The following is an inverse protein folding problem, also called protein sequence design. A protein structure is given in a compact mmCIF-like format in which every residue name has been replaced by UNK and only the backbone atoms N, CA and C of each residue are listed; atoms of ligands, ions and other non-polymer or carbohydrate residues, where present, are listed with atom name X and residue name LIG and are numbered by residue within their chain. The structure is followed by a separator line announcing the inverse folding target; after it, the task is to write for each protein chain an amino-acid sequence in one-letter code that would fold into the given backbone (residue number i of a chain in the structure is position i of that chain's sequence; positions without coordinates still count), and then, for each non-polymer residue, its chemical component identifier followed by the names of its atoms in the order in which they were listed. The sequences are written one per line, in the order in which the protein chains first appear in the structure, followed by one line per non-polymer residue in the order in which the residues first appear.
data_IF_425924552302
#
_entry.id   IF_425924552302
#
_cell.length_a   1.000
_cell.length_b   1.000
_cell.length_c   1.000
_cell.angle_alpha   90.00
_cell.angle_beta   90.00
_cell.angle_gamma   90.00
#
_symmetry.space_group_name_H-M   'P 1'
#
loop_
_entity.id
_entity.type
_entity.pdbx_description
1 polymer ?
#
# COMPACT_ATOMS: atom_id res chain seq x y z
N UNK A 1 -25.92 26.90 0.44
CA UNK A 1 -26.70 25.90 -0.58
C UNK A 1 -25.54 24.73 -0.03
N UNK A 2 -25.55 23.79 0.25
CA UNK A 2 -24.57 22.67 -0.03
C UNK A 2 -24.88 22.34 -1.60
N UNK A 3 -23.95 21.98 -2.50
CA UNK A 3 -23.87 21.87 -3.90
C UNK A 3 -24.44 19.91 -4.27
N UNK A 4 -25.31 20.12 -5.07
CA UNK A 4 -26.25 18.59 -5.16
C UNK A 4 -24.92 17.70 -5.76
N UNK A 5 -23.82 17.95 -5.69
CA UNK A 5 -22.68 16.54 -5.68
C UNK A 5 -22.46 16.05 -4.19
N UNK A 6 -22.88 16.50 -3.26
CA UNK A 6 -22.48 15.64 -2.04
C UNK A 6 -24.33 14.77 -1.69
N UNK A 7 -25.20 14.83 -2.10
CA UNK A 7 -26.22 14.39 -2.13
C UNK A 7 -26.21 12.98 -2.88
N UNK A 8 -25.53 12.76 -4.27
CA UNK A 8 -25.12 11.34 -4.64
C UNK A 8 -24.37 10.28 -3.56
N UNK A 9 -23.60 10.61 -2.49
CA UNK A 9 -22.53 10.44 -1.76
C UNK A 9 -23.51 9.58 -0.93
N UNK A 10 -24.68 10.40 -0.26
CA UNK A 10 -25.19 10.36 0.55
C UNK A 10 -26.67 9.51 0.32
N UNK A 11 -26.87 9.76 -1.31
CA UNK A 11 -28.01 8.65 -1.45
C UNK A 11 -27.54 7.30 -1.95
N UNK A 12 -26.05 6.91 -1.64
CA UNK A 12 -25.41 5.36 -2.15
C UNK A 12 -25.56 4.92 -0.18
N UNK A 13 -25.03 5.76 0.42
CA UNK A 13 -24.98 5.28 1.67
C UNK A 13 -25.80 5.00 2.41
N UNK A 14 -27.25 5.84 2.50
CA UNK A 14 -28.68 5.85 2.52
C UNK A 14 -28.85 4.65 1.67
N UNK A 15 -28.89 4.09 0.96
CA UNK A 15 -29.25 3.09 0.44
C UNK A 15 -28.35 1.77 1.08
N UNK A 16 -27.15 1.86 0.89
CA UNK A 16 -26.87 0.75 2.05
C UNK A 16 -27.14 0.92 3.99
N UNK A 17 -27.32 1.72 3.86
CA UNK A 17 -28.15 1.60 5.27
C UNK A 17 -29.38 1.16 5.32
N UNK A 18 -30.72 1.38 4.09
CA UNK A 18 -32.06 0.78 4.15
C UNK A 18 -31.13 -0.25 3.90
N UNK A 19 -30.60 -0.71 2.94
CA UNK A 19 -30.17 -2.17 2.13
C UNK A 19 -29.71 -3.39 3.36
N UNK A 20 -28.86 -2.97 4.78
CA UNK A 20 -28.08 -3.44 5.55
C UNK A 20 -29.27 -4.42 6.08
N UNK A 21 -30.42 -4.03 6.45
CA UNK A 21 -31.44 -4.50 7.06
C UNK A 21 -32.21 -5.50 6.36
N UNK A 22 -31.65 -5.72 4.66
CA UNK A 22 -32.16 -6.91 3.94
C UNK A 22 -31.58 -7.74 3.51
N UNK A 23 -29.88 -6.99 3.68
CA UNK A 23 -29.32 -8.26 2.68
C UNK A 23 -28.80 -9.48 3.15
N UNK A 24 -29.57 -10.34 2.47
CA UNK A 24 -29.12 -11.60 1.94
C UNK A 24 -27.82 -11.49 1.28
N UNK A 25 -26.60 -12.80 1.82
CA UNK A 25 -25.49 -12.93 1.73
C UNK A 25 -25.55 -12.84 -0.07
N UNK A 26 -25.46 -12.37 -0.61
CA UNK A 26 -24.88 -12.45 -2.03
C UNK A 26 -23.69 -12.99 -2.39
N UNK A 27 -23.25 -14.27 -2.42
CA UNK A 27 -22.06 -15.28 -2.71
C UNK A 27 -21.61 -14.14 -4.29
N UNK A 28 -20.15 -13.56 -4.00
CA UNK A 28 -19.34 -13.60 -5.16
C UNK A 28 -18.75 -14.85 -5.65
N UNK A 29 -19.22 -14.90 -6.13
CA UNK A 29 -18.65 -15.99 -7.50
C UNK A 29 -17.65 -15.94 -7.86
N UNK A 30 -16.26 -15.56 -7.79
CA UNK A 30 -15.36 -15.24 -7.96
C UNK A 30 -14.70 -16.62 -8.61
N UNK A 31 -14.99 -16.24 -10.11
CA UNK A 31 -15.14 -17.37 -11.82
C UNK A 31 -13.80 -17.73 -12.09
N UNK A 32 -13.00 -18.94 -11.32
CA UNK A 32 -12.00 -19.00 -11.53
C UNK A 32 -11.35 -19.15 -12.92
N UNK A 33 -10.69 -18.43 -13.75
CA UNK A 33 -10.60 -18.80 -15.42
C UNK A 33 -9.60 -20.14 -15.23
N UNK A 34 -10.32 -21.32 -15.82
CA UNK A 34 -10.43 -22.37 -15.95
C UNK A 34 -8.89 -22.77 -17.22
N UNK A 35 -8.02 -23.09 -16.22
CA UNK A 35 -7.29 -24.54 -17.23
C UNK A 35 -8.03 -25.49 -16.71
N UNK A 36 -8.26 -26.73 -17.53
CA UNK A 36 -8.62 -28.07 -17.21
C UNK A 36 -7.61 -28.88 -16.73
N UNK A 37 -8.41 -29.97 -15.16
CA UNK A 37 -8.23 -31.04 -15.27
C UNK A 37 -8.95 -31.47 -13.65
N UNK A 38 -9.44 -32.28 -13.79
CA UNK A 38 -9.80 -33.41 -12.93
C UNK A 38 -10.08 -33.51 -11.41
N UNK A 39 -11.66 -33.10 -10.63
CA UNK A 39 -11.63 -33.32 -9.36
C UNK A 39 -11.17 -34.23 -8.67
N UNK A 40 -11.35 -33.80 -7.48
CA UNK A 40 -12.14 -34.38 -6.37
C UNK A 40 -12.17 -33.17 -5.50
N UNK A 41 -13.74 -33.32 -4.40
CA UNK A 41 -14.10 -32.22 -3.48
C UNK A 41 -13.64 -32.68 -2.00
N UNK A 42 -12.66 -32.08 -1.13
CA UNK A 42 -12.76 -31.55 0.09
C UNK A 42 -12.61 -30.28 0.79
N UNK A 43 -13.72 -30.00 1.53
CA UNK A 43 -13.97 -28.99 2.54
C UNK A 43 -12.84 -28.66 2.72
N UNK A 44 -11.89 -27.26 2.44
CA UNK A 44 -10.89 -26.92 3.03
C UNK A 44 -10.90 -25.25 3.06
N UNK A 45 -10.58 -24.97 4.49
CA UNK A 45 -10.58 -23.07 4.73
C UNK A 45 -9.25 -22.73 3.49
N UNK A 46 -9.35 -21.67 2.64
CA UNK A 46 -8.64 -21.08 1.66
C UNK A 46 -7.68 -20.46 2.63
N UNK A 47 -6.84 -21.20 2.76
CA UNK A 47 -5.31 -19.99 2.90
C UNK A 47 -4.97 -20.35 1.66
N UNK A 48 -4.66 -18.84 0.97
CA UNK A 48 -3.99 -18.47 -0.49
C UNK A 48 -2.79 -18.81 -0.07
N UNK A 49 -2.39 -19.81 -0.38
CA UNK A 49 -0.85 -20.32 -0.46
C UNK A 49 -0.10 -19.90 -1.49
N UNK A 50 0.84 -18.41 -1.46
CA UNK A 50 1.68 -18.22 -2.22
C UNK A 50 2.68 -19.24 -3.26
N UNK A 51 2.84 -19.27 -4.16
CA UNK A 51 3.37 -20.25 -5.17
C UNK A 51 4.95 -19.37 -5.16
N UNK A 52 5.56 -19.49 -4.05
CA UNK A 52 7.52 -19.05 -4.14
C UNK A 52 8.25 -20.05 -4.70
N UNK A 53 8.34 -20.04 -6.05
CA UNK A 53 9.24 -20.18 -6.72
C UNK A 53 10.47 -19.32 -6.79
N UNK A 54 10.54 -18.63 -6.33
CA UNK A 54 11.59 -17.56 -6.29
C UNK A 54 12.47 -18.17 -5.05
N UNK A 55 13.54 -18.61 -5.36
CA UNK A 55 14.73 -18.91 -4.43
C UNK A 55 14.23 -18.67 -2.59
N UNK A 56 14.55 -19.72 -2.52
CA UNK A 56 13.93 -19.68 -1.04
C UNK A 56 14.86 -18.07 -0.26
N UNK A 57 14.17 -17.28 -0.10
CA UNK A 57 13.88 -16.21 0.81
C UNK A 57 13.32 -16.63 1.88
N UNK A 58 14.33 -17.63 3.16
CA UNK A 58 13.22 -17.59 3.83
C UNK A 58 13.16 -16.32 4.74
N UNK A 59 11.84 -15.67 4.26
CA UNK A 59 11.53 -14.56 5.83
C UNK A 59 11.01 -15.00 7.16
N UNK A 60 12.08 -15.30 7.79
CA UNK A 60 11.56 -16.01 9.53
C UNK A 60 10.42 -14.89 9.76
N UNK A 61 9.29 -15.67 10.07
CA UNK A 61 8.26 -15.51 10.68
C UNK A 61 8.45 -14.57 12.41
N UNK A 62 8.01 -13.68 12.25
CA UNK A 62 8.47 -12.68 13.50
C UNK A 62 7.32 -13.15 14.48
N UNK A 63 7.11 -13.40 15.32
CA UNK A 63 6.57 -13.66 16.41
C UNK A 63 5.61 -12.93 16.74
N UNK A 64 4.18 -12.90 16.72
CA UNK A 64 2.79 -11.99 17.19
C UNK A 64 3.48 -11.38 18.26
N UNK A 65 4.22 -10.38 17.66
CA UNK A 65 4.01 -8.84 18.99
C UNK A 65 4.73 -8.12 17.89
N UNK A 66 3.37 -6.55 17.69
CA UNK A 66 3.65 -5.86 16.90
C UNK A 66 4.61 -4.51 17.63
N UNK A 67 5.69 -4.51 17.95
CA UNK A 67 6.75 -3.67 18.31
C UNK A 67 7.10 -3.03 17.15
N UNK A 68 6.21 -2.38 16.19
CA UNK A 68 6.78 -1.48 15.50
C UNK A 68 7.51 0.03 15.77
N UNK A 69 8.16 -0.07 16.80
CA UNK A 69 8.67 0.84 17.45
C UNK A 69 10.22 1.19 17.46
N UNK A 70 10.82 2.21 17.16
CA UNK A 70 12.12 1.68 17.06
C UNK A 70 12.55 1.90 18.42
N UNK A 71 13.93 1.59 18.61
CA UNK A 71 14.59 2.32 20.02
C UNK A 71 14.63 3.57 20.80
N UNK A 72 13.85 4.81 20.18
CA UNK A 72 13.66 5.63 20.56
C UNK A 72 12.21 5.85 20.90
N UNK A 73 11.46 4.89 20.74
CA UNK A 73 10.06 4.67 20.36
C UNK A 73 9.02 5.65 19.51
N UNK A 74 9.99 5.81 18.71
CA UNK A 74 9.22 5.54 17.01
C UNK A 74 8.81 4.89 16.41
N UNK A 75 7.84 5.41 15.03
CA UNK A 75 7.00 4.58 14.48
C UNK A 75 8.76 3.88 13.30
N UNK A 76 9.03 2.60 13.34
CA UNK A 76 9.61 1.72 12.53
C UNK A 76 8.63 1.17 11.17
N UNK A 77 8.47 2.24 10.02
CA UNK A 77 7.51 2.36 8.65
C UNK A 77 8.28 1.17 7.94
N UNK A 78 9.26 1.27 8.28
CA UNK A 78 10.02 0.15 6.83
C UNK A 78 9.34 -1.55 7.83
N UNK A 79 9.38 -1.72 9.02
CA UNK A 79 9.07 -3.19 9.84
C UNK A 79 7.52 -3.24 9.94
N UNK A 80 6.79 -2.41 8.88
CA UNK A 80 5.13 -2.66 9.66
C UNK A 80 4.83 -3.72 8.16
N UNK A 81 3.96 -4.74 8.90
CA UNK A 81 3.61 -5.80 7.88
C UNK A 81 2.09 -6.02 8.24
N UNK A 82 1.01 -6.27 7.11
CA UNK A 82 -0.45 -6.29 8.12
C UNK A 82 -0.05 -7.80 8.79
N UNK A 83 -1.40 -7.65 10.12
CA UNK A 83 -1.30 -8.74 10.56
C UNK A 83 -2.18 -9.71 10.18
N UNK A 84 -1.92 -10.99 10.70
CA UNK A 84 -2.27 -11.94 9.81
C UNK A 84 -3.40 -12.32 10.34
N UNK A 85 -4.12 -11.66 11.83
CA UNK A 85 -5.14 -12.02 12.44
C UNK A 85 -5.74 -10.18 12.50
N UNK A 86 -6.71 -10.10 11.56
CA UNK A 86 -7.37 -8.57 11.65
C UNK A 86 -8.47 -8.63 13.03
N UNK A 87 -8.79 -9.44 13.07
CA UNK A 87 -9.31 -9.86 14.59
C UNK A 87 -9.22 -9.23 16.08
N UNK A 88 -7.49 -9.37 15.72
CA UNK A 88 -6.75 -9.50 16.90
C UNK A 88 -7.20 -8.44 18.04
N UNK A 89 -8.00 -7.46 17.82
CA UNK A 89 -8.17 -5.99 18.71
C UNK A 89 -7.40 -5.15 18.45
N UNK A 90 -7.47 -4.17 19.44
CA UNK A 90 -6.71 -3.01 18.74
C UNK A 90 -5.05 -2.70 18.56
N UNK A 91 -5.18 -3.87 19.60
CA UNK A 91 -3.09 -3.85 19.06
C UNK A 91 -2.89 -4.51 18.14
N UNK A 92 -4.13 -5.06 16.90
CA UNK A 92 -3.10 -5.49 15.52
C UNK A 92 -3.60 -4.38 14.76
N UNK A 93 -4.47 -3.34 14.79
CA UNK A 93 -4.66 -2.04 13.72
C UNK A 93 -3.10 -1.35 13.65
N UNK A 94 -2.87 -0.99 12.29
CA UNK A 94 -1.30 -0.45 12.35
C UNK A 94 -1.36 1.40 12.36
N UNK A 95 -1.02 2.04 12.73
CA UNK A 95 -0.81 3.65 13.29
C UNK A 95 -0.64 3.52 11.58
N UNK A 96 -1.18 5.43 11.69
CA UNK A 96 -1.18 6.31 11.00
C UNK A 96 -0.49 7.42 10.94
N UNK A 97 0.34 7.74 9.83
CA UNK A 97 1.20 8.81 9.88
C UNK A 97 0.70 10.46 10.62
N UNK A 98 -0.76 10.57 10.35
CA UNK A 98 -1.51 11.92 10.92
C UNK A 98 -2.19 11.61 12.25
N UNK A 99 -2.73 10.41 12.59
CA UNK A 99 -3.75 10.29 13.73
C UNK A 99 -2.87 9.38 14.74
N UNK A 100 -1.57 8.47 13.99
CA UNK A 100 -0.89 7.59 15.04
C UNK A 100 -2.07 6.69 15.80
N UNK A 101 -1.95 6.19 16.93
CA UNK A 101 -2.23 4.77 17.37
C UNK A 101 -3.76 5.14 18.15
N UNK A 102 -4.20 6.78 18.64
CA UNK A 102 -5.36 6.56 19.52
C UNK A 102 -6.49 6.35 18.62
N UNK A 103 -7.38 6.27 19.22
CA UNK A 103 -8.83 6.30 18.99
C UNK A 103 -8.97 5.09 17.71
N UNK A 104 -8.15 4.34 16.87
CA UNK A 104 -8.53 3.23 16.40
C UNK A 104 -9.85 2.43 16.23
N UNK A 105 -10.37 1.61 15.78
CA UNK A 105 -11.92 1.09 15.66
C UNK A 105 -10.99 -0.32 14.37
N UNK A 106 -11.11 -0.42 13.53
CA UNK A 106 -11.06 -1.46 12.84
C UNK A 106 -9.62 -0.83 11.34
N UNK A 107 -9.22 -1.58 10.98
CA UNK A 107 -8.46 -1.50 9.78
C UNK A 107 -8.47 -2.56 8.19
N UNK A 108 -8.66 -2.39 7.09
CA UNK A 108 -8.09 -3.06 6.16
C UNK A 108 -6.84 -3.35 5.94
N UNK A 109 -5.82 -4.15 5.40
CA UNK A 109 -4.20 -4.22 5.00
C UNK A 109 -4.52 -5.04 4.26
N UNK A 110 -3.56 -4.88 3.00
CA UNK A 110 -2.59 -5.59 2.46
C UNK A 110 -1.41 -5.42 1.83
N UNK A 111 -0.43 -6.81 1.82
CA UNK A 111 0.56 -6.62 1.44
C UNK A 111 0.87 -7.43 0.51
N UNK A 112 1.39 -7.02 -0.74
CA UNK A 112 2.16 -7.31 -2.28
C UNK A 112 3.47 -7.38 -2.15
N UNK A 113 4.23 -8.39 -2.81
CA UNK A 113 5.47 -8.61 -3.56
C UNK A 113 5.46 -7.98 -5.15
N UNK A 114 6.07 -7.22 -5.04
CA UNK A 114 5.53 -6.39 -6.91
C UNK A 114 7.22 -6.68 -7.00
N UNK A 115 7.65 -6.81 -8.12
CA UNK A 115 9.10 -7.26 -9.29
C UNK A 115 8.86 -5.89 -9.89
N UNK A 116 9.42 -4.84 -9.06
CA UNK A 116 10.05 -3.38 -9.94
C UNK A 116 10.91 -2.86 -9.12
N UNK A 117 11.31 -1.97 -9.24
CA UNK A 117 11.95 -0.91 -8.27
C UNK A 117 11.65 0.24 -7.20
N UNK A 118 11.68 0.11 -5.98
CA UNK A 118 10.67 1.32 -5.31
C UNK A 118 10.21 1.87 -5.75
N UNK A 119 11.48 2.98 -6.35
CA UNK A 119 10.75 4.22 -6.98
C UNK A 119 9.54 4.16 -8.05
N UNK A 120 9.47 3.09 -9.01
CA UNK A 120 9.07 3.02 -9.91
C UNK A 120 7.33 2.67 -9.00
N UNK A 121 7.31 1.89 -8.05
CA UNK A 121 6.62 1.68 -7.20
C UNK A 121 5.77 2.58 -6.97
N UNK A 122 6.56 3.65 -6.39
CA UNK A 122 6.22 5.38 -5.36
C UNK A 122 5.68 5.94 -6.61
N UNK A 123 6.35 6.09 -7.70
CA UNK A 123 5.97 7.21 -9.00
C UNK A 123 4.38 6.83 -9.32
N UNK A 124 3.88 5.05 -9.49
CA UNK A 124 2.59 4.95 -9.72
C UNK A 124 1.83 5.32 -8.74
N UNK A 125 1.86 5.14 -7.60
CA UNK A 125 1.17 5.47 -6.52
C UNK A 125 0.70 7.04 -6.16
N UNK A 126 2.05 7.87 -6.73
CA UNK A 126 1.68 9.45 -6.70
C UNK A 126 1.23 9.89 -7.66
N UNK A 127 1.23 9.19 -9.24
CA UNK A 127 0.59 9.80 -10.47
C UNK A 127 -0.85 9.51 -10.16
N UNK A 128 -1.94 10.42 -9.65
CA UNK A 128 -2.99 10.34 -9.14
C UNK A 128 -3.61 10.50 -10.74
N UNK A 129 -3.80 10.82 -11.39
CA UNK A 129 -4.23 11.25 -12.96
C UNK A 129 -4.22 10.31 -13.50
N UNK A 130 -3.63 8.69 -13.40
CA UNK A 130 -3.29 7.26 -14.14
C UNK A 130 -3.90 6.35 -12.86
N UNK A 131 -4.66 6.25 -12.18
CA UNK A 131 -5.08 5.33 -11.29
C UNK A 131 -6.32 4.69 -11.99
N UNK A 132 -7.04 5.11 -12.75
CA UNK A 132 -8.24 4.30 -13.16
C UNK A 132 -7.49 3.83 -14.83
N UNK A 133 -6.34 4.17 -14.86
CA UNK A 133 -4.92 3.31 -16.36
C UNK A 133 -4.86 1.64 -15.41
N UNK A 134 -4.90 1.91 -14.17
CA UNK A 134 -3.95 0.07 -13.29
C UNK A 134 -5.12 0.15 -12.22
N UNK A 135 -6.07 0.40 -11.76
CA UNK A 135 -6.89 0.38 -10.40
C UNK A 135 -8.02 -0.02 -10.99
N UNK A 136 -8.64 -1.14 -10.97
CA UNK A 136 -10.05 -1.38 -11.42
C UNK A 136 -11.04 -0.91 -10.07
N UNK A 137 -10.66 -0.60 -9.41
CA UNK A 137 -12.31 -0.15 -8.24
C UNK A 137 -11.93 1.64 -8.10
N UNK A 138 -10.35 1.91 -8.16
CA UNK A 138 -10.11 3.61 -8.73
C UNK A 138 -10.28 3.76 -9.81
N UNK A 139 -11.49 4.51 -10.39
CA UNK A 139 -11.86 4.74 -11.73
C UNK A 139 -11.19 6.07 -11.69
N UNK A 140 -11.00 6.84 -11.16
CA UNK A 140 -10.55 7.90 -11.37
C UNK A 140 -9.86 9.06 -9.99
N UNK A 141 -9.14 10.02 -10.15
CA UNK A 141 -8.16 10.42 -8.79
C UNK A 141 -8.45 11.72 -9.69
N UNK A 142 -9.09 13.38 -9.26
CA UNK A 142 -9.17 14.10 -9.65
C UNK A 142 -8.27 15.06 -8.28
N UNK A 143 -7.76 16.09 -8.98
CA UNK A 143 -6.85 17.29 -7.70
C UNK A 143 -7.75 18.05 -8.29
N UNK A 144 -8.23 18.38 -6.86
CA UNK A 144 -9.72 19.60 -6.36
C UNK A 144 -8.43 20.65 -6.35
N UNK A 145 -8.32 21.61 -7.15
CA UNK A 145 -7.31 22.53 -7.24
C UNK A 145 -8.10 23.57 -6.11
N UNK A 146 -6.81 23.92 -5.27
CA UNK A 146 -6.57 25.08 -4.25
C UNK A 146 -7.33 26.18 -4.35
N UNK A 147 -8.66 26.24 -3.45
CA UNK A 147 -8.83 27.15 -3.37
C UNK A 147 -8.01 28.56 -2.46
N UNK A 148 -6.66 28.59 -2.72
CA UNK A 148 -6.13 29.62 -2.09
C UNK A 148 -4.41 29.34 -2.33
N UNK A 149 -3.88 28.00 -2.32
CA UNK A 149 -2.60 27.57 -2.23
C UNK A 149 -1.88 27.92 -3.69
N UNK A 150 -1.28 28.37 -3.92
CA UNK A 150 -0.05 28.64 -5.06
C UNK A 150 0.44 27.03 -5.43
N UNK A 151 1.03 26.43 -6.08
CA UNK A 151 1.98 25.19 -6.54
C UNK A 151 3.15 25.64 -5.95
N UNK A 152 3.38 25.18 -5.16
CA UNK A 152 5.23 24.44 -5.00
C UNK A 152 6.00 24.89 -6.08
N UNK A 153 5.96 26.32 -6.81
CA UNK A 153 6.62 27.10 -7.98
C UNK A 153 8.04 26.34 -7.29
N UNK A 154 8.50 25.36 -7.88
CA UNK A 154 10.04 25.23 -7.66
C UNK A 154 10.28 23.83 -9.30
N UNK A 155 9.47 23.91 -9.99
CA UNK A 155 10.13 22.87 -11.28
C UNK A 155 10.10 23.66 -12.71
N UNK A 156 10.91 24.00 -13.06
CA UNK A 156 11.00 24.59 -14.54
C UNK A 156 11.15 24.09 -15.84
N UNK A 157 9.91 22.71 -15.72
CA UNK A 157 9.79 22.16 -17.07
C UNK A 157 7.85 22.91 -16.62
N UNK A 158 7.62 23.10 -18.16
CA UNK A 158 6.85 24.11 -18.88
C UNK A 158 5.50 22.80 -19.16
N UNK A 159 5.56 21.48 -18.74
CA UNK A 159 4.80 20.61 -19.53
C UNK A 159 3.87 19.63 -18.31
N UNK A 160 3.56 20.67 -17.25
CA UNK A 160 2.25 20.15 -16.47
C UNK A 160 2.62 18.83 -15.69
N UNK A 161 3.50 18.66 -15.38
CA UNK A 161 3.26 17.88 -14.06
C UNK A 161 2.69 18.81 -13.20
N UNK A 162 1.25 18.27 -12.54
CA UNK A 162 0.59 19.29 -11.48
C UNK A 162 1.61 18.49 -10.26
N UNK A 163 2.34 19.52 -9.40
CA UNK A 163 2.80 19.22 -8.88
C UNK A 163 2.16 18.78 -7.55
N UNK A 164 2.35 17.09 -7.51
CA UNK A 164 1.85 16.66 -6.32
C UNK A 164 2.47 17.29 -4.79
N UNK A 165 1.92 17.27 -3.84
CA UNK A 165 2.22 18.34 -2.68
C UNK A 165 1.54 17.69 -1.37
N UNK A 166 1.89 17.62 -0.39
CA UNK A 166 1.11 17.56 0.85
C UNK A 166 -0.21 18.50 1.51
N UNK A 167 -0.81 18.41 1.67
CA UNK A 167 -2.42 19.34 1.97
C UNK A 167 -3.17 19.35 0.80
N UNK A 168 -2.69 18.66 -0.39
CA UNK A 168 -2.95 18.83 -1.73
C UNK A 168 -4.77 17.98 -1.79
N UNK A 169 -5.90 18.88 -2.33
CA UNK A 169 -6.69 17.83 -2.04
C UNK A 169 -7.46 17.59 -3.24
N UNK A 170 -8.12 16.31 -2.94
CA UNK A 170 -7.92 15.11 -4.07
C UNK A 170 -9.37 14.73 -3.97
N UNK A 171 -10.34 14.04 -5.10
CA UNK A 171 -11.37 13.55 -5.00
C UNK A 171 -11.48 12.19 -5.68
N UNK A 172 -11.30 11.32 -4.59
CA UNK A 172 -11.55 9.82 -5.72
C UNK A 172 -12.91 9.70 -5.68
N UNK A 173 -12.77 8.84 -6.93
CA UNK A 173 -13.96 7.78 -7.54
C UNK A 173 -13.59 6.37 -7.53
N UNK A 174 -14.97 5.86 -6.79
CA UNK A 174 -14.29 4.42 -6.92
C UNK A 174 -15.73 3.82 -7.28
N UNK A 175 -15.68 2.68 -7.56
CA UNK A 175 -16.53 1.09 -8.11
C UNK A 175 -17.11 0.27 -7.07
N UNK A 176 -18.06 -0.34 -6.47
CA UNK A 176 -18.52 -1.85 -6.06
C UNK A 176 -18.71 -1.57 -4.72
N UNK A 177 -18.70 -0.46 -4.03
CA UNK A 177 -18.47 -0.30 -2.56
C UNK A 177 -20.45 -0.28 -2.41
N UNK A 178 -20.61 -0.89 -1.88
CA UNK A 178 -22.05 -0.65 -1.69
C UNK A 178 -22.79 -1.71 -3.02
N UNK A 179 -22.01 -2.61 -3.45
CA UNK A 179 -22.42 -3.54 -4.73
C UNK A 179 -22.20 -3.20 -5.97
N UNK A 180 -22.61 -3.71 -7.20
CA UNK A 180 -22.50 -3.83 -8.42
C UNK A 180 -23.20 -2.28 -8.93
N UNK A 181 -22.15 -1.83 -9.83
CA UNK A 181 -22.68 -0.55 -10.39
C UNK A 181 -22.99 0.71 -9.50
N UNK A 182 -22.78 0.44 -7.98
CA UNK A 182 -22.83 1.84 -7.21
C UNK A 182 -20.90 2.37 -7.93
N UNK A 183 -21.62 3.75 -7.94
CA UNK A 183 -20.23 4.76 -7.69
C UNK A 183 -19.86 5.69 -7.06
N UNK A 184 -19.45 5.98 -6.21
CA UNK A 184 -18.74 6.59 -4.88
C UNK A 184 -18.17 7.59 -5.57
N UNK A 185 -18.26 8.97 -4.94
CA UNK A 185 -17.14 9.73 -4.52
C UNK A 185 -16.77 10.44 -3.54
N UNK A 186 -15.36 10.49 -3.18
CA UNK A 186 -14.73 11.03 -1.79
C UNK A 186 -13.95 12.30 -2.06
N UNK A 187 -14.04 13.38 -0.88
CA UNK A 187 -13.14 14.06 -0.83
C UNK A 187 -11.64 13.45 0.64
N UNK A 188 -11.13 13.52 -0.39
CA UNK A 188 -9.04 13.08 0.48
C UNK A 188 -8.52 14.33 0.47
N UNK A 189 -7.63 13.82 1.16
CA UNK A 189 -6.45 14.77 1.58
C UNK A 189 -5.22 14.19 1.49
N UNK A 190 -4.42 14.43 0.61
CA UNK A 190 -2.74 13.85 0.85
C UNK A 190 -2.03 14.50 1.93
N UNK A 191 -1.59 13.44 3.13
CA UNK A 191 -1.02 13.85 4.17
C UNK A 191 0.71 13.57 4.41
N UNK A 192 1.25 12.40 3.45
CA UNK A 192 2.59 12.54 3.33
C UNK A 192 2.62 12.33 2.44
N UNK A 193 3.79 12.55 2.13
CA UNK A 193 4.69 12.37 1.19
C UNK A 193 6.18 12.14 1.33
N UNK A 194 7.07 10.92 1.30
CA UNK A 194 8.38 10.49 1.65
C UNK A 194 8.44 9.51 0.62
N UNK A 195 9.55 10.05 -0.76
CA UNK A 195 9.73 9.16 -1.86
C UNK A 195 11.03 8.81 -1.37
N UNK A 196 11.21 8.47 -0.16
CA UNK A 196 12.74 8.11 -0.08
C UNK A 196 13.75 8.46 -0.94
N UNK A 197 14.93 9.10 -0.33
CA UNK A 197 16.16 9.75 -1.16
C UNK A 197 16.50 8.47 -2.00
N UNK A 198 16.53 7.70 -2.53
CA UNK A 198 16.75 6.87 -3.57
C UNK A 198 18.31 6.80 -3.28
N UNK A 199 19.07 6.02 -2.21
CA UNK A 199 20.79 5.53 -2.33
C UNK A 199 21.28 6.12 -3.34
N UNK A 200 21.94 7.11 -3.41
CA UNK A 200 23.16 7.72 -4.08
C UNK A 200 23.44 6.17 -4.89
N UNK A 201 23.15 6.17 -6.43
CA UNK A 201 23.61 5.54 -7.05
C UNK A 201 25.27 4.98 -6.89
N UNK A 202 25.13 3.75 -5.89
CA UNK A 202 26.52 3.14 -5.57
C UNK A 202 26.83 2.33 -6.64
N UNK A 203 26.99 2.92 -7.64
CA UNK A 203 27.95 2.99 -9.00
C UNK A 203 29.02 1.97 -8.22
N UNK A 204 28.90 1.17 -7.50
CA UNK A 204 30.56 0.09 -7.26
C UNK A 204 30.89 0.20 -8.25
N UNK A 205 32.03 1.16 -8.34
CA UNK A 205 33.63 1.19 -8.99
C UNK A 205 33.91 -0.13 -8.45
N UNK A 206 33.59 -0.69 -9.58
CA UNK A 206 34.80 -1.98 -9.84
C UNK A 206 36.01 -1.44 -10.42
N UNK A 207 36.45 -0.50 -9.62
CA UNK A 207 38.04 -0.16 -9.66
C UNK A 207 38.58 -1.31 -10.43
N UNK A 208 39.00 -1.15 -11.59
CA UNK A 208 39.44 -1.88 -12.55
C UNK A 208 40.85 -2.54 -12.15
N UNK A 209 41.13 -3.33 -11.29
CA UNK A 209 42.73 -3.78 -10.92
C UNK A 209 43.49 -3.66 -12.35
N UNK A 210 44.20 -2.92 -12.07
CA UNK A 210 45.37 -3.00 -13.42
C UNK A 210 46.21 -4.14 -13.46
N UNK A 211 45.59 -5.04 -13.98
CA UNK A 211 47.02 -6.25 -14.30
C UNK A 211 48.06 -5.95 -14.04
N UNK A 212 48.91 -5.92 -12.45
CA UNK A 212 49.92 -6.12 -12.63
C UNK A 212 50.26 -7.60 -12.71
N UNK A 213 51.68 -8.11 -13.76
CA UNK A 213 52.16 -9.35 -14.16
C UNK A 213 52.03 -10.15 -12.74
N UNK A 214 52.25 -11.84 -13.34
CA UNK A 214 52.33 -12.81 -11.93
C UNK A 214 53.63 -12.92 -11.17
N UNK A 215 54.42 -12.54 -10.99
CA UNK A 215 55.15 -13.34 -9.75
C UNK A 215 55.04 -14.54 -9.36
N UNK A 216 56.10 -15.82 -9.08
CA UNK A 216 56.13 -16.87 -9.74
C UNK A 216 56.01 -17.07 -7.72
N UNK A 217 55.11 -17.67 -7.73
CA UNK A 217 54.95 -18.10 -5.84
C UNK A 217 54.85 -19.86 -5.56
N UNK A 218 55.60 -20.15 -5.05
CA UNK A 218 56.02 -21.73 -4.86
C UNK A 218 54.30 -22.35 -3.53
N UNK A 219 53.88 -22.98 -4.39
CA UNK A 219 52.92 -24.29 -3.73
C UNK A 219 53.11 -24.51 -1.89
N UNK A 220 51.81 -23.73 -1.67
CA UNK A 220 50.93 -24.58 -0.34
C UNK A 220 49.64 -24.32 -0.84
N UNK A 221 49.68 -25.38 0.90
CA UNK A 221 47.57 -25.57 0.33
C UNK A 221 46.72 -24.75 0.77
N UNK A 222 45.69 -24.82 -0.15
CA UNK A 222 44.22 -24.24 -0.24
C UNK A 222 43.41 -24.17 1.21
N UNK A 223 43.82 -23.19 2.02
CA UNK A 223 41.95 -23.35 3.09
C UNK A 223 40.97 -22.67 2.34
N UNK A 224 40.18 -22.95 2.26
CA UNK A 224 38.98 -22.24 1.87
C UNK A 224 37.80 -21.02 2.69
N UNK A 225 39.26 -20.14 2.57
CA UNK A 225 38.60 -18.88 3.69
C UNK A 225 36.56 -18.25 3.15
N UNK A 226 36.12 -19.17 3.84
CA UNK A 226 34.83 -18.76 4.01
C UNK A 226 34.44 -16.93 3.67
N UNK A 227 33.77 -16.64 2.79
CA UNK A 227 33.57 -14.99 2.95
C UNK A 227 32.83 -14.73 3.72
N UNK A 228 33.51 -13.75 4.67
CA UNK A 228 32.32 -13.13 6.03
C UNK A 228 31.86 -12.25 4.94
N UNK A 229 30.43 -12.03 5.26
CA UNK A 229 29.28 -11.34 4.46
C UNK A 229 29.91 -10.21 5.73
N UNK A 230 30.24 -9.25 5.36
CA UNK A 230 30.76 -7.92 6.44
C UNK A 230 29.36 -7.56 6.71
N UNK A 231 28.56 -7.31 7.70
CA UNK A 231 27.41 -6.73 8.21
C UNK A 231 28.11 -4.94 7.57
N UNK A 232 27.34 -4.55 6.83
CA UNK A 232 27.10 -2.78 6.42
C UNK A 232 25.90 -2.80 7.59
N UNK A 233 27.34 -2.01 8.21
CA UNK A 233 26.88 -1.17 9.48
C UNK A 233 25.51 -0.29 8.81
N UNK A 234 24.34 -0.37 9.63
CA UNK A 234 23.04 0.75 9.39
C UNK A 234 23.56 2.06 9.68
N UNK A 235 23.67 2.84 8.71
CA UNK A 235 23.65 4.33 8.43
C UNK A 235 22.10 4.78 8.59
N UNK A 236 21.87 5.38 9.15
CA UNK A 236 20.60 5.26 9.05
C UNK A 236 19.46 6.37 8.27
N UNK A 237 19.85 6.35 6.85
CA UNK A 237 18.77 6.42 5.55
C UNK A 237 17.83 5.36 5.76
N UNK A 238 17.01 6.31 5.61
CA UNK A 238 15.16 5.57 5.71
C UNK A 238 14.86 4.54 4.68
N UNK A 239 14.99 3.80 5.06
CA UNK A 239 14.75 2.68 4.50
C UNK A 239 13.89 2.23 3.27
N UNK A 240 12.45 3.11 3.25
CA UNK A 240 11.22 3.53 2.78
C UNK A 240 10.77 4.50 2.16
N UNK A 241 9.86 4.13 1.50
CA UNK A 241 9.04 5.56 0.83
C UNK A 241 7.58 5.03 1.30
N UNK A 242 6.84 6.15 1.73
CA UNK A 242 5.63 6.50 2.23
C UNK A 242 4.82 7.56 1.49
N UNK A 243 3.63 7.05 0.54
CA UNK A 243 2.56 7.99 1.05
C UNK A 243 1.39 7.91 1.45
N UNK A 244 0.57 8.63 2.29
CA UNK A 244 -0.82 8.98 2.59
C UNK A 244 -1.31 9.72 1.98
N UNK A 245 -3.05 9.51 2.21
CA UNK A 245 -3.82 10.06 2.37
C UNK A 245 -4.99 9.99 3.24
N UNK A 246 -5.74 11.00 3.70
CA UNK A 246 -6.61 11.06 4.87
C UNK A 246 -8.15 11.48 3.85
N UNK A 247 -9.10 10.55 4.65
CA UNK A 247 -10.56 10.53 4.39
C UNK A 247 -11.60 12.06 4.90
N UNK A 248 -12.06 13.08 3.97
CA UNK A 248 -12.49 13.98 4.62
C UNK A 248 -13.86 13.92 4.26
N UNK A 249 -14.65 12.27 4.34
CA UNK A 249 -15.99 12.28 3.52
C UNK A 249 -16.67 12.44 4.49
N UNK A 250 -17.71 12.75 4.39
CA UNK A 250 -19.08 13.12 5.57
C UNK A 250 -20.25 12.17 5.49
N UNK A 251 -20.65 11.90 6.36
CA UNK A 251 -22.41 10.91 5.92
C UNK A 251 -22.65 11.28 7.35
N UNK A 252 -24.28 11.81 6.87
CA UNK A 252 -25.08 12.35 7.68
C UNK A 252 -24.55 13.74 8.75
N UNK A 253 -23.62 14.63 8.40
CA UNK A 253 -23.11 15.90 8.85
C UNK A 253 -21.91 15.40 9.89
N UNK A 254 -21.79 14.01 9.90
CA UNK A 254 -20.72 13.36 10.66
C UNK A 254 -19.30 13.19 9.35
N UNK A 255 -18.18 13.62 10.01
CA UNK A 255 -16.74 12.85 9.63
C UNK A 255 -16.77 11.45 10.11
N UNK A 256 -16.25 11.05 8.58
CA UNK A 256 -15.58 9.25 8.70
C UNK A 256 -14.31 9.67 8.70
N UNK A 257 -13.38 9.52 9.83
CA UNK A 257 -11.46 9.82 10.09
C UNK A 257 -11.39 8.48 10.10
N UNK A 258 -10.53 8.28 8.43
CA UNK A 258 -9.86 7.10 7.92
C UNK A 258 -8.53 7.91 7.23
N UNK A 259 -7.81 7.12 7.17
CA UNK A 259 -5.92 7.54 6.33
C UNK A 259 -5.89 6.05 6.17
N UNK A 260 -4.82 6.37 4.92
CA UNK A 260 -4.40 5.40 4.12
C UNK A 260 -3.21 5.53 3.86
N UNK A 261 -2.10 4.72 4.57
CA UNK A 261 -0.79 4.94 4.43
C UNK A 261 -0.73 3.45 3.16
N UNK A 262 0.60 4.04 2.61
CA UNK A 262 1.14 2.96 1.24
C UNK A 262 2.88 3.22 2.22
N UNK A 263 3.04 2.17 2.34
CA UNK A 263 4.78 2.02 2.89
C UNK A 263 4.93 1.38 1.92
N UNK A 264 6.48 1.33 1.22
CA UNK A 264 7.36 0.45 -0.08
C UNK A 264 8.95 0.43 0.56
N UNK A 265 9.13 -0.79 0.51
CA UNK A 265 10.29 -1.30 1.05
C UNK A 265 10.77 -1.82 0.59
N UNK A 266 12.42 -2.10 0.24
CA UNK A 266 13.16 -2.77 -0.66
C UNK A 266 13.42 -4.19 -0.33
N UNK A 267 12.59 -5.27 -1.16
CA UNK A 267 12.17 -6.79 -0.34
C UNK A 267 14.18 -7.19 -1.07
N UNK A 268 15.13 -6.50 -2.07
CA UNK A 268 15.95 -7.13 -2.56
C UNK A 268 15.47 -7.96 -3.80
N UNK A 269 16.55 -7.91 -4.77
CA UNK A 269 16.14 -8.85 -6.13
C UNK A 269 15.64 -7.87 -7.22
N UNK A 270 15.58 -6.84 -6.88
CA UNK A 270 14.67 -5.93 -7.69
C UNK A 270 12.86 -6.30 -7.46
N UNK A 271 12.46 -6.80 -6.60
CA UNK A 271 11.20 -6.39 -5.45
C UNK A 271 11.25 -5.29 -4.56
N UNK A 272 9.92 -4.91 -4.64
CA UNK A 272 9.69 -4.11 -3.35
C UNK A 272 8.35 -4.84 -2.36
N UNK A 273 8.53 -4.70 -1.43
CA UNK A 273 7.15 -4.55 -0.57
C UNK A 273 6.35 -3.57 -0.40
N UNK A 274 4.96 -3.88 -1.00
CA UNK A 274 4.32 -2.65 -0.72
C UNK A 274 3.37 -3.34 0.34
N UNK A 275 3.22 -2.39 1.40
CA UNK A 275 2.55 -2.23 2.38
C UNK A 275 0.69 -1.34 2.22
N UNK A 276 -0.19 -1.67 2.29
CA UNK A 276 -1.49 -0.77 2.48
C UNK A 276 -2.74 -0.78 3.13
N UNK A 277 -2.53 0.00 4.04
CA UNK A 277 -3.90 0.02 4.89
C UNK A 277 -4.61 1.55 5.18
N UNK A 278 -6.00 0.76 5.37
CA UNK A 278 -6.76 2.00 5.77
C UNK A 278 -7.19 1.75 7.15
N UNK A 279 -6.81 2.96 7.90
CA UNK A 279 -7.81 2.79 9.27
C UNK A 279 -8.98 3.59 9.80
N UNK A 280 -9.91 2.95 10.22
CA UNK A 280 -10.91 3.67 10.64
C UNK A 280 -10.50 4.38 11.86
N UNK A 281 -10.76 5.58 12.42
CA UNK A 281 -11.63 5.62 13.63
C UNK A 281 -12.64 6.31 14.21
N UNK A 282 -12.06 6.47 15.56
CA UNK A 282 -13.57 6.78 16.51
C UNK A 282 -14.90 7.50 15.83
N UNK A 283 -15.90 7.32 15.39
CA UNK A 283 -17.16 8.27 15.42
C UNK A 283 -17.90 7.40 15.16
N UNK A 284 -19.71 8.35 15.42
CA UNK A 284 -20.39 7.77 15.40
C UNK A 284 -20.90 6.41 14.93
N UNK A 285 -20.50 6.93 12.98
CA UNK A 285 -20.86 5.92 11.99
C UNK A 285 -20.16 5.05 11.76
N UNK A 286 -18.67 5.31 12.15
CA UNK A 286 -17.50 3.98 11.97
C UNK A 286 -17.86 2.78 12.51
N UNK A 287 -18.48 2.36 13.50
CA UNK A 287 -19.24 0.83 13.78
C UNK A 287 -19.93 0.83 12.59
N UNK A 288 -20.83 1.23 12.07
CA UNK A 288 -21.97 0.85 10.87
C UNK A 288 -20.74 0.27 9.66
N UNK A 289 -19.64 1.35 9.55
CA UNK A 289 -18.77 1.00 8.60
C UNK A 289 -17.79 -0.05 8.67
N UNK A 290 -18.03 -0.47 9.77
CA UNK A 290 -17.25 -1.70 10.09
C UNK A 290 -18.23 -2.93 9.41
N UNK A 291 -18.84 -2.75 9.01
CA UNK A 291 -20.37 -4.13 8.37
C UNK A 291 -19.42 -4.12 6.84
N UNK A 292 -18.58 -2.89 6.08
CA UNK A 292 -18.14 -3.37 5.41
C UNK A 292 -16.75 -3.70 5.32
N UNK A 293 -16.38 -3.98 6.08
CA UNK A 293 -14.35 -4.47 6.38
C UNK A 293 -14.00 -5.52 5.52
N UNK A 294 -14.86 -6.47 5.31
CA UNK A 294 -14.54 -7.96 4.42
C UNK A 294 -15.15 -6.83 2.98
N UNK A 295 -15.75 -6.70 2.62
CA UNK A 295 -15.57 -5.85 1.19
C UNK A 295 -14.72 -4.89 1.05
N UNK A 296 -14.16 -3.82 1.86
CA UNK A 296 -12.84 -3.34 1.97
C UNK A 296 -11.70 -3.89 1.78
N UNK A 297 -11.33 -4.86 2.71
CA UNK A 297 -10.47 -5.41 2.69
C UNK A 297 -9.78 -6.35 1.38
N UNK A 298 -11.76 -6.42 -0.09
CA UNK A 298 -11.20 -7.42 -1.03
C UNK A 298 -10.89 -6.62 -2.07
N UNK A 299 -11.25 -5.15 -1.68
CA UNK A 299 -11.35 -3.65 -2.59
C UNK A 299 -9.57 -3.30 -2.20
N UNK A 300 -8.73 -3.36 -1.47
CA UNK A 300 -7.91 -3.27 -1.02
C UNK A 300 -6.62 -4.16 -1.46
N UNK A 301 -6.82 -5.26 -1.29
CA UNK A 301 -6.39 -6.52 -1.89
C UNK A 301 -6.16 -6.70 -3.70
N UNK A 302 -7.42 -6.05 -3.78
CA UNK A 302 -7.32 -5.93 -5.06
C UNK A 302 -6.75 -5.02 -5.77
N UNK A 303 -6.18 -3.79 -4.99
CA UNK A 303 -5.99 -2.61 -5.41
C UNK A 303 -4.17 -2.84 -5.87
N UNK A 304 -3.47 -4.04 -4.57
CA UNK A 304 -2.48 -4.42 -4.31
C UNK A 304 -1.98 -5.69 -5.56
N UNK A 305 -3.49 -6.30 -6.24
CA UNK A 305 -2.79 -7.06 -7.60
C UNK A 305 -2.46 -6.26 -8.47
N UNK A 306 -3.68 -5.42 -8.85
CA UNK A 306 -3.84 -4.25 -9.48
C UNK A 306 -2.64 -4.05 -9.84
N UNK A 307 -2.16 -3.23 -9.22
CA UNK A 307 -0.78 -2.10 -9.02
C UNK A 307 0.52 -3.39 -9.67
N UNK A 308 0.41 -4.29 -8.96
CA UNK A 308 1.52 -5.55 -9.22
C UNK A 308 1.35 -6.14 -10.30
N UNK A 309 0.28 -6.38 -11.14
CA UNK A 309 0.00 -6.52 -12.76
C UNK A 309 0.16 -5.45 -13.68
N UNK A 310 0.00 -4.23 -13.16
CA UNK A 310 0.25 -3.20 -13.96
C UNK A 310 2.35 -2.43 -13.99
N UNK A 311 2.31 -3.18 -12.86
CA UNK A 311 4.16 -2.40 -13.29
C UNK A 311 4.85 -4.23 -13.58
N UNK A 312 4.70 -5.06 -13.48
CA UNK A 312 5.47 -6.26 -13.73
C UNK A 312 5.07 -6.49 -15.46
N UNK A 313 3.79 -6.18 -15.63
CA UNK A 313 3.92 -6.13 -17.64
C UNK A 313 4.66 -5.15 -18.22
N UNK A 314 5.13 -4.38 -17.75
CA UNK A 314 6.34 -2.98 -18.01
C UNK A 314 7.82 -3.30 -17.98
N UNK A 315 8.20 -4.68 -17.57
CA UNK A 315 9.63 -5.27 -17.54
C UNK A 315 9.65 -6.52 -18.53
#
# INVERSE_FOLDING_TARGET
MPSLSNLSALAGFLSLAAVAVDAKPVGYTVTPQQHGSSANATTGSSSHHYDTTAKNVTISSVKNGTTYHDDNGGINWAALRCPQNMDGGVDGILPTPTYGTEGRVWMVCSETLIRAPRRAVYDALVDFGRYGKWNSYVTNVEVVHPTSKAPLQNSDDPAHKKAVYEGMDLSFTFTGLGGEGVVTTGPEVLTVLNPSSSSSSGRSSTSAIKATKPRKCRHSASTFATSEKKAVAATGEEDYSINAWRSDLKVADELIRSEHPNVLTDAGEGFTRYVSWETYYEGKSTETFKMLQTQMQALNDQQGQDLKAYLEKKN
#
